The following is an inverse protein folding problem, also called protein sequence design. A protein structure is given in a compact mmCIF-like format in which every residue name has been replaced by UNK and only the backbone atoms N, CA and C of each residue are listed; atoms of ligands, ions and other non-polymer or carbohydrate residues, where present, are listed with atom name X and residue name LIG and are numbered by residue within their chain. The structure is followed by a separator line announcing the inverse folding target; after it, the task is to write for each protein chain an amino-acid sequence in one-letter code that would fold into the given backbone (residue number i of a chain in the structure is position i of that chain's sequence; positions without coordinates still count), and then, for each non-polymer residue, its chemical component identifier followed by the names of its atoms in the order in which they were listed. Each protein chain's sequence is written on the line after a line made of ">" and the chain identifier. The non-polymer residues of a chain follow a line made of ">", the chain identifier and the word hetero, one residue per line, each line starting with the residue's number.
data_IF_268295630511
#
_entry.id   IF_268295630511
#
_cell.length_a   1.000
_cell.length_b   1.000
_cell.length_c   1.000
_cell.angle_alpha   90.00
_cell.angle_beta   90.00
_cell.angle_gamma   90.00
#
_symmetry.space_group_name_H-M   'P 1'
#
loop_
_entity.id
_entity.type
_entity.pdbx_description
1 polymer ?
#
# COMPACT_ATOMS: atom_id res chain seq x y z
N UNK A 1 7.79 -25.17 17.18
CA UNK A 1 7.36 -24.76 15.73
C UNK A 1 7.37 -23.06 15.18
N UNK A 2 7.11 -22.12 16.58
CA UNK A 2 6.61 -20.78 16.48
C UNK A 2 7.81 -20.23 15.64
N UNK A 3 9.35 -20.50 15.67
CA UNK A 3 10.02 -19.78 15.58
C UNK A 3 10.18 -19.93 13.93
N UNK A 4 9.82 -20.78 13.50
CA UNK A 4 9.86 -21.20 11.93
C UNK A 4 8.89 -20.37 11.09
N UNK A 5 7.58 -20.20 11.56
CA UNK A 5 6.80 -19.65 10.79
C UNK A 5 7.07 -17.94 11.19
N UNK A 6 8.05 -17.45 12.35
CA UNK A 6 8.49 -16.10 12.73
C UNK A 6 9.35 -16.11 11.28
N UNK A 7 10.27 -16.69 11.28
CA UNK A 7 11.43 -16.30 9.99
C UNK A 7 10.94 -16.03 8.54
N UNK A 8 10.07 -17.41 8.51
CA UNK A 8 9.24 -17.11 6.89
C UNK A 8 8.91 -15.91 7.43
N UNK A 9 7.78 -15.36 7.61
CA UNK A 9 7.23 -14.16 7.79
C UNK A 9 7.79 -12.89 7.61
N UNK A 10 9.11 -13.13 8.64
CA UNK A 10 9.67 -12.04 8.26
C UNK A 10 10.64 -11.54 6.74
N UNK A 11 11.47 -13.09 5.93
CA UNK A 11 11.50 -13.30 4.53
C UNK A 11 10.59 -12.61 3.60
N UNK A 12 9.43 -12.77 4.11
CA UNK A 12 7.91 -12.71 3.00
C UNK A 12 8.17 -11.43 2.65
N UNK A 13 7.50 -10.54 4.57
CA UNK A 13 7.55 -9.15 4.28
C UNK A 13 8.83 -8.22 3.61
N UNK A 14 10.18 -8.68 3.83
CA UNK A 14 11.11 -8.27 2.73
C UNK A 14 11.28 -8.17 1.42
N UNK A 15 10.77 -9.28 1.06
CA UNK A 15 10.74 -9.35 -0.30
C UNK A 15 9.67 -8.51 -0.91
N UNK A 16 8.20 -8.64 -0.28
CA UNK A 16 7.30 -7.53 -0.13
C UNK A 16 7.80 -6.30 0.07
N UNK A 17 8.41 -5.62 0.59
CA UNK A 17 9.26 -4.27 0.68
C UNK A 17 9.95 -3.85 -0.36
N UNK A 18 10.90 -5.03 -0.69
CA UNK A 18 11.97 -5.06 -2.06
C UNK A 18 11.22 -4.57 -3.29
N UNK A 19 10.36 -5.26 -3.62
CA UNK A 19 9.07 -5.25 -4.84
C UNK A 19 8.58 -4.12 -4.65
N UNK A 20 7.61 -3.20 -3.66
CA UNK A 20 7.41 -2.42 -3.53
C UNK A 20 8.47 -1.40 -3.79
N UNK A 21 9.21 -1.00 -4.04
CA UNK A 21 10.24 -0.05 -4.06
C UNK A 21 10.88 -0.52 -5.04
N UNK A 22 10.90 -1.43 -5.81
CA UNK A 22 11.52 -1.53 -6.60
C UNK A 22 10.82 -2.35 -7.66
N UNK A 23 9.87 -1.40 -8.88
CA UNK A 23 9.27 -1.59 -10.04
C UNK A 23 9.15 -2.78 -10.74
N UNK A 24 10.23 -3.03 -11.06
CA UNK A 24 10.67 -4.31 -11.91
C UNK A 24 11.75 -5.04 -11.00
N UNK A 25 11.64 -6.32 -11.00
CA UNK A 25 12.82 -6.78 -10.45
C UNK A 25 12.47 -8.35 -11.15
N UNK A 26 14.04 -8.90 -10.73
CA UNK A 26 13.80 -10.27 -11.31
C UNK A 26 14.15 -11.13 -9.45
N UNK A 27 13.58 -12.40 -10.08
CA UNK A 27 14.44 -13.65 -8.58
C UNK A 27 15.73 -13.70 -8.58
N UNK A 28 16.50 -13.20 -9.38
CA UNK A 28 18.10 -13.17 -9.44
C UNK A 28 18.28 -11.84 -8.49
N UNK A 29 18.01 -11.10 -9.16
CA UNK A 29 17.79 -9.46 -8.09
C UNK A 29 17.11 -9.57 -7.04
N UNK A 30 16.17 -10.31 -6.34
CA UNK A 30 15.85 -10.29 -5.26
C UNK A 30 17.11 -11.21 -4.00
N UNK A 31 17.16 -12.77 -4.82
CA UNK A 31 18.28 -12.81 -3.73
C UNK A 31 19.30 -12.52 -3.49
N UNK A 32 20.05 -11.63 -4.65
CA UNK A 32 21.14 -10.80 -4.38
C UNK A 32 21.21 -9.66 -3.27
N UNK A 33 20.18 -8.79 -4.04
CA UNK A 33 20.57 -7.86 -3.19
C UNK A 33 19.57 -7.80 -1.63
N UNK A 34 18.53 -8.65 -1.24
CA UNK A 34 18.40 -9.13 -0.21
C UNK A 34 19.55 -10.07 1.01
N UNK A 35 20.19 -10.45 -0.41
CA UNK A 35 21.31 -11.71 0.74
C UNK A 35 20.47 -12.82 1.26
N UNK A 36 19.25 -13.22 0.36
CA UNK A 36 18.59 -14.44 0.51
C UNK A 36 18.66 -16.00 -0.55
N UNK A 37 18.69 -17.14 -0.07
CA UNK A 37 19.38 -17.90 -1.12
C UNK A 37 17.96 -18.34 -2.03
N UNK A 38 18.60 -18.43 -3.60
CA UNK A 38 17.77 -18.81 -4.46
C UNK A 38 16.34 -19.40 -4.26
N UNK A 39 16.66 -20.86 -3.59
CA UNK A 39 15.66 -21.72 -3.25
C UNK A 39 14.68 -21.21 -2.24
N UNK A 40 15.23 -20.49 -1.57
CA UNK A 40 13.96 -19.22 -0.63
C UNK A 40 13.21 -18.42 -1.18
N UNK A 41 13.77 -17.84 -1.73
CA UNK A 41 12.99 -16.56 -2.97
C UNK A 41 12.46 -17.24 -3.87
N UNK A 42 12.62 -18.32 -4.29
CA UNK A 42 11.64 -19.45 -5.63
C UNK A 42 10.22 -19.60 -4.86
N UNK A 43 10.75 -20.23 -3.42
CA UNK A 43 9.54 -20.41 -2.78
C UNK A 43 8.41 -19.28 -2.33
N UNK A 44 9.21 -18.62 -1.89
CA UNK A 44 8.27 -17.15 -1.24
C UNK A 44 7.63 -16.41 -2.12
N UNK A 45 8.37 -16.21 -3.31
CA UNK A 45 7.70 -15.87 -4.53
C UNK A 45 6.75 -16.35 -5.44
N UNK A 46 6.94 -17.68 -5.25
CA UNK A 46 5.45 -18.82 -6.39
C UNK A 46 4.48 -18.50 -5.07
N UNK A 47 4.69 -18.49 -3.75
CA UNK A 47 3.48 -18.44 -2.83
C UNK A 47 2.59 -17.28 -3.02
N UNK A 48 3.67 -16.08 -2.90
CA UNK A 48 3.23 -14.32 -3.19
C UNK A 48 2.48 -14.43 -4.95
N UNK A 49 2.68 -14.83 -5.98
CA UNK A 49 2.25 -15.21 -7.11
C UNK A 49 0.85 -15.69 -7.20
N UNK A 50 1.02 -17.08 -6.75
CA UNK A 50 -0.36 -17.95 -6.67
C UNK A 50 -1.46 -17.36 -5.37
N UNK A 51 -0.84 -16.39 -4.52
CA UNK A 51 -1.56 -15.49 -3.69
C UNK A 51 -1.82 -14.30 -4.42
N UNK A 52 -1.76 -13.62 -5.14
CA UNK A 52 -1.84 -13.03 -6.27
C UNK A 52 -1.39 -11.44 -5.71
N UNK A 53 -0.29 -11.52 -4.80
CA UNK A 53 0.39 -10.25 -4.36
C UNK A 53 1.30 -9.91 -5.52
N UNK A 54 1.62 -10.85 -5.73
CA UNK A 54 2.69 -10.32 -6.88
C UNK A 54 2.38 -10.92 -8.44
N UNK A 55 2.39 -10.29 -8.89
CA UNK A 55 2.57 -10.38 -10.61
C UNK A 55 3.50 -10.21 -11.87
N UNK A 56 3.70 -11.17 -13.02
CA UNK A 56 4.93 -11.16 -13.91
C UNK A 56 4.54 -9.37 -14.47
N UNK A 57 5.47 -8.33 -14.87
CA UNK A 57 5.41 -7.29 -15.30
C UNK A 57 5.76 -7.39 -16.89
N UNK A 58 6.35 -8.18 -17.03
CA UNK A 58 6.61 -8.31 -18.55
C UNK A 58 8.24 -9.27 -18.72
N UNK A 59 9.07 -8.78 -19.64
CA UNK A 59 10.22 -8.95 -20.13
C UNK A 59 11.47 -8.08 -19.12
N UNK A 60 12.34 -9.00 -18.39
CA UNK A 60 13.53 -7.74 -18.01
C UNK A 60 14.16 -7.59 -19.36
N UNK A 61 15.13 -6.33 -19.43
CA UNK A 61 15.92 -5.69 -20.43
C UNK A 61 17.12 -6.68 -20.65
N UNK A 62 17.57 -7.51 -21.80
CA UNK A 62 18.07 -8.18 -21.88
C UNK A 62 19.59 -8.06 -22.18
N UNK A 63 20.75 -8.43 -21.32
CA UNK A 63 21.84 -8.25 -21.56
C UNK A 63 22.30 -9.59 -22.69
N UNK A 64 21.90 -10.64 -22.79
CA UNK A 64 22.09 -11.80 -23.37
C UNK A 64 21.65 -12.83 -22.78
N UNK A 65 21.11 -14.19 -23.04
CA UNK A 65 20.63 -14.92 -22.99
C UNK A 65 18.94 -15.14 -22.86
N UNK A 66 18.62 -16.41 -21.92
CA UNK A 66 16.73 -16.23 -21.38
C UNK A 66 16.33 -15.43 -20.60
N UNK A 67 15.89 -14.44 -21.56
CA UNK A 67 14.86 -13.26 -20.74
C UNK A 67 14.37 -13.42 -19.32
N UNK A 68 14.82 -13.19 -18.61
CA UNK A 68 14.38 -13.27 -17.23
C UNK A 68 12.69 -12.70 -17.50
N UNK A 69 11.96 -12.96 -16.42
CA UNK A 69 10.62 -12.52 -16.21
C UNK A 69 10.76 -11.09 -15.13
N UNK A 70 10.34 -10.19 -15.35
CA UNK A 70 10.06 -9.01 -14.24
C UNK A 70 8.96 -9.50 -13.48
N UNK A 71 8.92 -9.10 -12.09
CA UNK A 71 8.23 -9.07 -11.23
C UNK A 71 7.57 -8.30 -10.38
N UNK A 72 6.87 -7.51 -10.22
CA UNK A 72 6.07 -6.39 -9.29
C UNK A 72 4.80 -6.51 -8.59
N UNK A 73 4.58 -5.38 -8.02
CA UNK A 73 3.35 -5.78 -7.13
C UNK A 73 2.47 -5.61 -8.03
N UNK A 74 1.25 -6.32 -7.19
CA UNK A 74 0.00 -6.36 -7.71
C UNK A 74 -1.12 -5.20 -7.95
N UNK A 75 -1.23 -4.03 -8.24
CA UNK A 75 -1.32 -2.53 -7.48
C UNK A 75 -2.76 -2.70 -7.06
N UNK A 76 -3.78 -3.81 -8.15
CA UNK A 76 -4.97 -3.56 -7.39
C UNK A 76 -5.56 -4.88 -6.08
N UNK A 77 -4.39 -5.24 -5.54
CA UNK A 77 -4.64 -6.19 -4.54
C UNK A 77 -4.89 -5.97 -3.36
N UNK A 78 -4.46 -4.14 -2.90
CA UNK A 78 -5.44 -4.01 -1.81
C UNK A 78 -5.06 -2.31 -1.77
N UNK A 79 -6.00 -1.74 -1.10
CA UNK A 79 -6.04 -0.41 -1.19
C UNK A 79 -5.63 0.26 0.33
N UNK A 80 -5.35 1.63 -0.11
CA UNK A 80 -5.27 2.76 1.37
C UNK A 80 -5.82 3.65 1.01
N UNK A 81 -6.33 4.40 2.29
CA UNK A 81 -7.14 5.67 2.05
C UNK A 81 -6.38 6.52 3.12
N UNK A 82 -5.96 7.72 2.69
CA UNK A 82 -5.51 8.80 3.76
C UNK A 82 -6.44 10.32 3.67
N UNK A 83 -6.78 11.11 4.74
CA UNK A 83 -7.74 11.36 5.02
C UNK A 83 -6.71 12.72 5.57
N UNK A 84 -6.82 13.98 5.31
CA UNK A 84 -6.28 14.50 5.97
C UNK A 84 -7.37 15.80 6.18
N UNK A 85 -7.38 16.25 7.27
CA UNK A 85 -8.38 17.37 8.03
C UNK A 85 -7.40 18.46 8.44
N UNK A 86 -7.88 19.33 7.75
CA UNK A 86 -7.62 20.56 7.93
C UNK A 86 -8.42 22.14 8.78
N UNK A 87 -7.56 22.72 9.06
CA UNK A 87 -9.32 24.05 9.45
C UNK A 87 -10.37 24.17 8.87
N UNK A 88 -10.29 23.98 7.25
CA UNK A 88 -11.63 24.27 6.55
C UNK A 88 -11.81 23.65 5.48
N UNK A 89 -11.29 22.29 5.22
CA UNK A 89 -11.35 21.17 4.17
C UNK A 89 -11.16 20.02 5.00
N UNK A 90 -11.70 18.95 4.46
CA UNK A 90 -11.03 17.63 4.42
C UNK A 90 -10.53 16.97 2.96
N UNK A 91 -9.68 16.37 2.92
CA UNK A 91 -8.99 15.79 1.71
C UNK A 91 -9.38 14.19 1.83
N UNK A 92 -9.39 13.67 1.00
CA UNK A 92 -9.49 12.38 0.97
C UNK A 92 -8.43 11.50 -0.43
N UNK A 93 -7.77 10.81 -0.61
CA UNK A 93 -7.09 9.89 -1.19
C UNK A 93 -7.26 8.37 -1.04
N UNK A 94 -7.34 7.69 -1.91
CA UNK A 94 -7.91 6.16 -1.86
C UNK A 94 -6.00 5.99 -3.00
N UNK A 95 -4.99 5.50 -2.34
CA UNK A 95 -4.03 4.98 -2.82
C UNK A 95 -4.07 3.28 -3.29
N UNK A 96 -3.54 2.21 -4.60
CA UNK A 96 -3.47 1.06 -4.83
C UNK A 96 -1.96 0.94 -3.91
N UNK A 97 -1.53 -0.45 -3.84
CA UNK A 97 -0.54 -1.34 -3.31
C UNK A 97 0.52 0.14 -4.52
N UNK A 98 0.89 0.45 -5.60
CA UNK A 98 1.81 1.28 -6.07
C UNK A 98 2.20 2.12 -5.52
N UNK A 99 1.36 3.09 -4.67
CA UNK A 99 1.10 4.33 -3.99
C UNK A 99 0.88 4.99 -5.27
N UNK A 100 0.20 4.68 -5.94
CA UNK A 100 -0.18 5.58 -7.11
C UNK A 100 -2.20 6.01 -6.83
N UNK A 101 -2.34 6.90 -6.85
CA UNK A 101 -3.79 7.92 -6.46
C UNK A 101 -5.03 7.35 -7.51
N UNK A 102 -5.60 6.17 -7.08
CA UNK A 102 -7.10 5.67 -7.91
C UNK A 102 -8.11 6.91 -7.44
N UNK A 103 -8.20 7.25 -6.70
CA UNK A 103 -9.42 8.98 -5.97
C UNK A 103 -9.06 9.41 -5.14
N UNK A 104 -9.15 10.68 -5.44
CA UNK A 104 -9.48 11.79 -4.58
C UNK A 104 -10.19 12.66 -4.66
N UNK A 105 -10.45 13.12 -3.51
CA UNK A 105 -11.55 13.98 -3.17
C UNK A 105 -11.20 15.49 -2.05
N UNK A 106 -11.67 16.77 -2.17
CA UNK A 106 -11.36 17.33 -1.20
C UNK A 106 -13.11 18.40 -0.92
N UNK A 107 -13.23 18.19 0.47
CA UNK A 107 -14.24 18.94 0.82
C UNK A 107 -14.24 20.34 1.76
N UNK A 108 -14.65 21.01 1.42
CA UNK A 108 -14.93 22.45 2.12
C UNK A 108 -16.08 21.43 3.74
N UNK A 109 -15.14 21.54 4.63
CA UNK A 109 -16.19 21.06 6.12
C UNK A 109 -14.89 21.81 7.12
N UNK A 110 -15.55 22.91 7.62
CA UNK A 110 -15.04 23.40 8.65
C UNK A 110 -14.60 22.63 9.89
N UNK A 111 -13.21 22.33 9.98
CA UNK A 111 -13.07 21.50 11.39
C UNK A 111 -14.28 21.79 12.78
N UNK A 112 -14.52 21.18 13.52
CA UNK A 112 -15.04 21.07 14.77
C UNK A 112 -14.56 20.07 15.75
N UNK A 113 -14.48 20.48 17.05
CA UNK A 113 -14.03 19.41 17.90
C UNK A 113 -15.21 18.27 18.37
N UNK A 114 -15.64 18.87 18.38
CA UNK A 114 -17.53 18.39 18.63
C UNK A 114 -17.90 17.02 18.13
N UNK A 115 -18.54 16.02 18.62
CA UNK A 115 -18.20 14.92 18.30
C UNK A 115 -19.02 14.27 16.68
N UNK A 116 -20.50 15.35 16.45
CA UNK A 116 -21.21 15.93 15.25
C UNK A 116 -20.08 16.09 14.58
N UNK A 117 -19.04 16.40 14.26
CA UNK A 117 -17.75 16.30 12.91
C UNK A 117 -17.50 14.68 12.64
N UNK A 118 -17.05 14.17 13.69
CA UNK A 118 -17.29 12.54 13.71
C UNK A 118 -18.28 11.86 12.37
N UNK A 119 -19.43 12.12 12.86
CA UNK A 119 -20.47 11.93 12.31
C UNK A 119 -20.80 12.43 10.52
N UNK A 120 -20.28 13.36 10.44
CA UNK A 120 -20.19 14.16 9.32
C UNK A 120 -19.00 13.96 7.93
N UNK A 121 -17.88 13.33 8.77
CA UNK A 121 -16.78 12.99 8.48
C UNK A 121 -17.09 11.58 8.24
N UNK A 122 -17.78 10.36 8.89
CA UNK A 122 -18.25 8.98 8.40
C UNK A 122 -18.99 9.06 7.29
N UNK A 123 -20.52 9.89 6.99
CA UNK A 123 -20.64 10.65 6.07
C UNK A 123 -19.82 10.54 4.90
N UNK A 124 -19.12 11.16 5.19
CA UNK A 124 -18.34 11.75 3.56
C UNK A 124 -17.61 10.62 3.72
N UNK A 125 -16.49 10.16 4.58
CA UNK A 125 -16.17 8.60 3.75
C UNK A 125 -16.43 7.81 3.63
N UNK A 126 -18.10 6.95 3.81
CA UNK A 126 -18.79 6.16 3.32
C UNK A 126 -18.92 6.86 1.58
N UNK A 127 -19.45 8.17 1.44
CA UNK A 127 -19.71 8.80 -0.07
C UNK A 127 -18.18 8.36 -1.17
N UNK A 128 -17.16 8.92 -0.27
CA UNK A 128 -15.71 8.74 -1.09
C UNK A 128 -15.40 7.14 -1.11
N UNK A 129 -15.88 6.24 -0.81
CA UNK A 129 -15.63 4.70 -0.71
C UNK A 129 -16.79 3.60 -2.04
N UNK A 130 -18.38 5.07 -1.93
CA UNK A 130 -19.25 4.35 -2.82
C UNK A 130 -18.58 4.38 -4.22
N UNK A 131 -18.74 2.76 -5.24
CA UNK A 131 -17.93 2.58 -6.01
C UNK A 131 -16.97 1.83 -5.95
N UNK A 132 -16.71 1.54 -4.80
CA UNK A 132 -15.30 0.28 -4.44
C UNK A 132 -16.15 -1.12 -4.77
N UNK A 133 -15.79 -2.02 -5.38
CA UNK A 133 -15.97 -3.14 -5.67
C UNK A 133 -15.75 -4.44 -4.61
N UNK A 134 -14.71 -3.99 -4.32
CA UNK A 134 -14.54 -4.72 -3.03
C UNK A 134 -13.94 -4.19 -1.80
N UNK A 135 -14.74 -3.54 -0.55
CA UNK A 135 -14.58 -2.92 0.52
C UNK A 135 -13.62 -3.94 1.05
N UNK A 136 -13.29 -4.96 1.13
CA UNK A 136 -12.19 -5.94 1.50
C UNK A 136 -10.99 -5.56 1.36
N UNK A 137 -10.93 -5.14 0.63
CA UNK A 137 -9.53 -5.11 -0.11
C UNK A 137 -8.71 -3.94 0.50
N UNK A 138 -9.82 -2.69 0.96
CA UNK A 138 -9.49 -1.70 1.81
C UNK A 138 -8.66 -2.43 3.32
N UNK A 139 -7.18 -1.99 3.22
CA UNK A 139 -6.34 -2.25 4.13
C UNK A 139 -6.56 -1.33 5.65
N UNK A 140 -6.80 -0.08 5.28
CA UNK A 140 -7.31 0.64 6.64
C UNK A 140 -7.36 2.12 5.90
N UNK A 141 -7.50 3.02 6.90
CA UNK A 141 -7.66 4.74 6.41
C UNK A 141 -6.60 5.48 7.62
N UNK A 142 -5.75 6.06 7.09
CA UNK A 142 -4.59 7.13 7.86
C UNK A 142 -5.85 8.30 8.11
N UNK A 143 -5.59 8.93 9.05
CA UNK A 143 -6.29 10.16 9.29
C UNK A 143 -4.86 10.85 9.98
N UNK A 144 -4.72 12.09 9.34
CA UNK A 144 -3.78 13.58 9.85
C UNK A 144 -4.50 14.54 10.13
N UNK A 145 -3.87 14.99 11.26
CA UNK A 145 -4.88 16.54 11.49
C UNK A 145 -4.12 17.55 11.67
N UNK A 146 -3.99 18.63 10.78
CA UNK A 146 -3.32 20.24 10.83
C UNK A 146 -4.19 20.93 10.68
N UNK A 147 -3.90 21.39 12.33
CA UNK A 147 -5.07 22.51 12.84
C UNK A 147 -4.51 23.62 13.40
N UNK A 148 -3.86 24.69 12.76
CA UNK A 148 -3.33 25.82 14.12
C UNK A 148 -4.14 26.01 14.83
N UNK A 149 -4.22 25.62 16.12
CA UNK A 149 -4.46 26.41 17.22
C UNK A 149 -3.43 27.72 17.52
N UNK A 150 -4.37 28.79 17.21
CA UNK A 150 -2.99 29.50 18.26
C UNK A 150 -2.55 29.38 19.22
N UNK A 151 -1.55 29.12 19.71
CA UNK A 151 -0.93 29.27 20.82
C UNK A 151 -1.33 30.42 21.59
N UNK A 152 -2.37 30.62 22.22
CA UNK A 152 -2.10 31.77 23.11
C UNK A 152 -1.42 31.11 24.60
N UNK A 153 -0.61 32.12 24.48
CA UNK A 153 0.26 32.05 25.62
C UNK A 153 -0.61 33.08 27.16
N UNK A 154 -0.66 32.52 27.88
CA UNK A 154 -1.58 32.56 28.91
C UNK A 154 -0.21 32.78 30.18
#
# INVERSE_FOLDING_TARGET
>A
MAGKAEKKSNTRSRIISYVMNNQNTSKVEISKNLNISMPTVLSNVNELMESGVLVETGEYASTGGRKAKSIGINPSYRYAMGIVITANHVGMTLVNMRSEIEKTDRVRMKFSPETSYCGELSILVKKFLEGMEDPEKLLGIGISISIKTPFIFL
#
